data_IF_736266722417
#
_entry.id   IF_736266722417
#
_cell.length_a   1.000
_cell.length_b   1.000
_cell.length_c   1.000
_cell.angle_alpha   90.00
_cell.angle_beta   90.00
_cell.angle_gamma   90.00
#
_symmetry.space_group_name_H-M   'P 1'
#
loop_
_entity.id
_entity.type
_entity.pdbx_description
1 polymer ?
#
# COMPACT_ATOMS: atom_id res chain seq x y z
N UNK A 1 10.83 -0.37 -12.46
CA UNK A 1 10.32 -1.42 -13.12
C UNK A 1 12.04 -2.86 -12.83
N UNK A 2 12.00 -3.76 -12.56
CA UNK A 2 13.62 -4.21 -12.52
C UNK A 2 13.23 -5.04 -14.06
N UNK A 3 14.49 -4.78 -15.08
CA UNK A 3 14.54 -5.68 -16.22
C UNK A 3 15.83 -6.28 -16.30
N UNK A 4 15.83 -7.34 -16.81
CA UNK A 4 17.06 -7.88 -17.37
C UNK A 4 17.50 -7.93 -18.96
N UNK A 5 18.65 -7.42 -19.25
CA UNK A 5 19.16 -7.45 -20.67
C UNK A 5 20.33 -9.05 -20.57
N UNK A 6 20.30 -9.84 -21.86
CA UNK A 6 20.45 -11.00 -21.30
C UNK A 6 21.62 -11.11 -22.47
N UNK A 7 22.10 -9.97 -23.18
CA UNK A 7 23.43 -9.75 -24.09
C UNK A 7 23.20 -10.70 -25.61
N UNK A 8 22.15 -11.18 -25.51
CA UNK A 8 22.12 -12.10 -26.32
C UNK A 8 22.22 -13.38 -26.54
N UNK A 9 22.22 -14.11 -24.82
CA UNK A 9 22.39 -15.67 -24.56
C UNK A 9 20.60 -15.38 -23.95
N UNK A 10 20.26 -16.82 -23.64
CA UNK A 10 19.33 -17.28 -23.41
C UNK A 10 19.47 -17.45 -21.78
N UNK A 11 17.88 -17.17 -21.01
CA UNK A 11 18.42 -17.12 -19.50
C UNK A 11 17.34 -17.46 -19.24
N UNK A 12 17.81 -18.52 -17.75
CA UNK A 12 16.36 -19.51 -17.44
C UNK A 12 15.66 -18.93 -15.91
N UNK A 13 16.72 -18.36 -15.29
CA UNK A 13 16.76 -17.58 -13.93
C UNK A 13 17.17 -17.32 -13.65
N UNK A 14 16.64 -15.89 -12.37
CA UNK A 14 17.03 -14.96 -11.68
C UNK A 14 17.02 -14.81 -10.05
N UNK A 15 17.84 -14.35 -9.38
CA UNK A 15 18.14 -14.18 -8.04
C UNK A 15 18.39 -12.76 -7.93
N UNK A 16 17.56 -12.03 -7.08
CA UNK A 16 18.07 -10.61 -6.66
C UNK A 16 17.44 -10.28 -4.96
N UNK A 17 18.29 -9.30 -4.48
CA UNK A 17 18.63 -8.24 -3.37
C UNK A 17 18.21 -7.42 -3.88
N UNK A 18 17.51 -6.40 -3.45
CA UNK A 18 17.28 -4.67 -3.45
C UNK A 18 17.17 -4.07 -2.40
N UNK A 19 18.00 -3.16 -2.30
CA UNK A 19 17.48 -1.76 -1.27
C UNK A 19 17.07 -0.80 -1.66
N UNK A 20 16.21 0.05 -0.87
CA UNK A 20 15.81 1.16 -1.45
C UNK A 20 15.93 2.13 0.14
N UNK A 21 15.98 3.29 -0.07
CA UNK A 21 16.10 4.85 0.89
C UNK A 21 14.68 4.33 1.73
N UNK A 22 14.14 3.76 2.80
CA UNK A 22 12.74 3.65 3.86
C UNK A 22 12.62 4.65 4.31
N UNK A 23 13.86 5.78 4.44
CA UNK A 23 13.47 7.62 5.36
C UNK A 23 12.55 8.17 4.05
N UNK A 24 12.65 7.76 2.82
CA UNK A 24 12.05 8.82 1.69
C UNK A 24 11.28 7.63 1.06
N UNK A 25 11.12 6.79 1.02
CA UNK A 25 10.27 5.87 0.29
C UNK A 25 9.52 4.51 1.12
N UNK A 26 8.15 4.11 0.62
CA UNK A 26 7.37 3.00 0.97
C UNK A 26 7.54 2.31 -0.31
N UNK A 27 7.26 1.14 -0.43
CA UNK A 27 6.54 0.34 -1.17
C UNK A 27 5.06 -0.09 -0.69
N UNK A 28 4.18 0.43 -1.86
CA UNK A 28 2.86 0.11 -1.96
C UNK A 28 2.59 -1.17 -2.23
N UNK A 29 3.28 -2.09 -3.76
CA UNK A 29 3.12 -2.82 -3.81
C UNK A 29 4.29 -3.94 -4.83
N UNK A 30 4.54 -5.50 -4.82
CA UNK A 30 5.97 -5.39 -5.48
C UNK A 30 4.66 -6.85 -6.25
N UNK A 31 4.73 -7.20 -7.73
CA UNK A 31 3.98 -8.03 -8.56
C UNK A 31 5.24 -8.60 -9.51
N UNK A 32 3.94 -9.73 -10.08
CA UNK A 32 5.07 -10.10 -11.44
C UNK A 32 4.04 -10.67 -12.24
N UNK A 33 3.10 -9.47 -12.81
CA UNK A 33 1.78 -10.00 -13.73
C UNK A 33 2.66 -10.33 -15.18
N UNK A 34 3.33 -9.20 -15.16
CA UNK A 34 4.06 -8.68 -16.53
C UNK A 34 5.78 -9.49 -16.93
N UNK A 35 5.72 -10.78 -15.58
CA UNK A 35 7.31 -10.81 -15.58
C UNK A 35 7.68 -11.95 -16.60
N UNK A 36 8.81 -12.26 -16.99
CA UNK A 36 9.20 -13.04 -18.09
C UNK A 36 9.40 -14.16 -17.36
N UNK A 37 9.51 -14.42 -16.11
CA UNK A 37 9.65 -15.66 -15.14
C UNK A 37 7.48 -16.54 -15.05
N UNK A 38 7.42 -17.50 -15.01
CA UNK A 38 6.96 -18.26 -14.49
C UNK A 38 6.64 -19.39 -13.54
N UNK A 39 7.86 -19.02 -12.97
CA UNK A 39 8.52 -19.95 -11.84
C UNK A 39 9.14 -19.51 -10.67
N UNK A 40 8.55 -19.50 -9.57
CA UNK A 40 8.82 -19.12 -8.88
C UNK A 40 9.72 -19.60 -7.54
N UNK A 41 10.54 -19.65 -7.14
CA UNK A 41 11.29 -20.64 -5.78
C UNK A 41 11.13 -19.44 -4.54
N UNK A 42 10.99 -18.10 -5.02
CA UNK A 42 11.09 -17.04 -4.01
C UNK A 42 10.01 -15.89 -4.51
N UNK A 43 8.74 -15.97 -4.25
CA UNK A 43 7.94 -15.10 -4.71
C UNK A 43 8.99 -13.35 -4.21
N UNK A 44 8.09 -12.38 -5.58
CA UNK A 44 8.70 -11.35 -5.21
C UNK A 44 8.25 -10.62 -3.48
N UNK A 45 8.61 -10.47 -2.44
CA UNK A 45 8.61 -10.01 -1.03
C UNK A 45 9.38 -8.52 -0.36
N UNK A 46 8.97 -7.73 -0.05
CA UNK A 46 9.62 -6.68 0.92
C UNK A 46 9.60 -6.36 2.15
N UNK A 47 10.21 -5.32 2.42
CA UNK A 47 10.24 -4.91 3.86
C UNK A 47 10.28 -3.52 3.95
N UNK A 48 9.74 -2.77 4.41
CA UNK A 48 9.93 -1.19 4.25
C UNK A 48 10.46 -0.71 5.75
N UNK A 49 10.46 -1.55 6.49
CA UNK A 49 10.77 -1.91 7.98
C UNK A 49 12.83 -1.44 7.70
N UNK A 50 13.04 -2.75 6.67
CA UNK A 50 14.37 -3.19 6.37
C UNK A 50 14.83 -2.12 4.93
N UNK A 51 14.02 -1.50 4.38
CA UNK A 51 14.50 -0.91 3.57
C UNK A 51 14.76 -2.15 2.12
N UNK A 52 13.92 -3.15 1.89
CA UNK A 52 14.79 -4.32 0.92
C UNK A 52 13.51 -5.32 0.32
N UNK A 53 13.92 -5.55 -1.18
CA UNK A 53 13.00 -6.78 -2.25
C UNK A 53 14.29 -7.43 -2.30
N UNK A 54 13.03 -8.69 -1.92
CA UNK A 54 14.05 -10.01 -2.85
C UNK A 54 13.34 -10.62 -3.66
N UNK A 55 13.68 -11.21 -4.10
CA UNK A 55 13.10 -12.44 -5.37
C UNK A 55 13.66 -13.64 -6.11
N UNK A 56 12.86 -14.85 -6.19
CA UNK A 56 13.99 -15.92 -7.04
C UNK A 56 12.77 -16.64 -7.92
N UNK A 57 13.35 -16.37 -8.70
CA UNK A 57 12.31 -17.18 -10.39
C UNK A 57 13.18 -17.25 -11.55
N UNK A 58 12.29 -18.22 -12.17
CA UNK A 58 12.81 -18.57 -13.60
C UNK A 58 11.54 -18.78 -14.65
N UNK A 59 11.98 -19.55 -15.79
CA UNK A 59 11.44 -20.12 -17.00
C UNK A 59 12.14 -20.92 -17.38
N UNK A 60 11.61 -22.14 -17.52
CA UNK A 60 12.32 -23.37 -18.15
C UNK A 60 12.49 -23.17 -19.38
N UNK A 61 12.82 -23.86 -20.23
CA UNK A 61 13.52 -24.33 -21.46
C UNK A 61 12.51 -23.58 -22.39
N UNK A 62 12.47 -23.28 -23.56
CA UNK A 62 13.91 -22.55 -24.05
C UNK A 62 14.46 -20.87 -23.48
N UNK A 63 14.15 -20.68 -22.30
CA UNK A 63 14.06 -19.76 -21.68
C UNK A 63 13.96 -18.68 -22.24
N UNK A 64 14.54 -17.00 -21.99
CA UNK A 64 14.54 -15.84 -22.15
C UNK A 64 15.45 -15.07 -22.99
N UNK A 65 15.57 -14.53 -24.07
CA UNK A 65 16.45 -14.12 -24.70
C UNK A 65 15.92 -12.73 -25.15
N UNK A 66 16.72 -11.38 -24.46
CA UNK A 66 16.07 -9.89 -25.28
C UNK A 66 16.69 -8.90 -24.58
N UNK A 67 16.78 -7.44 -24.73
CA UNK A 67 17.77 -6.15 -24.25
C UNK A 67 16.28 -5.72 -23.04
N UNK A 68 15.21 -6.42 -22.77
CA UNK A 68 14.53 -5.99 -21.75
C UNK A 68 13.21 -6.68 -21.62
N UNK A 69 13.58 -8.19 -20.89
CA UNK A 69 12.87 -8.64 -19.86
C UNK A 69 12.06 -8.50 -18.90
N UNK A 70 10.87 -8.01 -18.56
CA UNK A 70 10.67 -7.82 -17.03
C UNK A 70 10.47 -8.70 -16.35
N UNK A 71 10.75 -8.25 -14.98
CA UNK A 71 11.02 -9.56 -14.14
C UNK A 71 10.26 -9.30 -12.34
N UNK A 72 10.37 -7.85 -11.91
CA UNK A 72 9.25 -7.14 -10.94
C UNK A 72 8.58 -6.37 -11.65
N UNK A 73 7.41 -5.72 -10.98
CA UNK A 73 7.23 -3.92 -10.64
C UNK A 73 6.96 -3.69 -8.77
N UNK A 74 7.68 -2.70 -9.26
CA UNK A 74 7.59 -2.20 -7.61
C UNK A 74 6.79 -0.85 -7.55
N UNK A 75 6.10 -1.09 -6.77
CA UNK A 75 4.99 0.53 -6.71
C UNK A 75 6.04 0.80 -5.47
N UNK A 76 6.20 2.46 -5.25
CA UNK A 76 6.52 2.67 -4.34
C UNK A 76 5.49 4.24 -3.86
N UNK A 77 5.55 4.27 -2.52
CA UNK A 77 5.14 5.84 -2.43
C UNK A 77 6.12 6.71 -1.83
N UNK A 78 6.11 8.14 -2.43
CA UNK A 78 7.22 9.23 -1.34
C UNK A 78 6.71 9.07 0.40
N UNK A 79 7.68 9.01 1.01
CA UNK A 79 7.62 9.72 2.15
C UNK A 79 8.24 11.32 2.75
N UNK A 80 9.11 11.25 2.07
CA UNK A 80 9.89 12.85 2.38
C UNK A 80 10.48 13.26 1.26
N UNK A 81 10.65 14.27 0.76
CA UNK A 81 11.66 15.12 -0.24
C UNK A 81 13.00 15.04 0.10
N UNK A 82 13.45 15.12 -1.05
CA UNK A 82 15.12 14.47 -1.51
C UNK A 82 15.49 13.45 -2.91
N UNK A 83 17.04 13.18 -2.42
CA UNK A 83 16.73 12.24 -3.79
C UNK A 83 17.25 10.50 -2.62
N UNK A 84 16.62 9.65 -3.17
CA UNK A 84 16.18 8.04 -3.05
C UNK A 84 16.49 7.61 -4.06
N UNK A 85 18.18 6.40 -3.40
CA UNK A 85 18.52 5.58 -4.01
C UNK A 85 17.48 4.06 -3.82
N UNK A 86 17.54 3.60 -4.98
CA UNK A 86 17.55 1.95 -5.18
C UNK A 86 18.60 1.20 -5.76
N UNK A 87 19.26 0.68 -5.03
CA UNK A 87 20.72 -0.43 -5.78
C UNK A 87 20.43 -1.48 -5.68
N UNK A 88 20.75 -2.85 -6.11
CA UNK A 88 21.03 -3.66 -5.95
C UNK A 88 22.34 -3.87 -5.02
N UNK A 89 22.07 -5.09 -3.93
CA UNK A 89 22.91 -4.97 -2.92
C UNK A 89 23.60 -6.80 -3.64
N UNK A 90 22.87 -7.71 -4.21
CA UNK A 90 23.31 -8.65 -4.61
C UNK A 90 22.15 -9.24 -5.78
N UNK A 91 22.87 -10.47 -6.65
CA UNK A 91 21.85 -10.64 -7.84
C UNK A 91 22.46 -11.31 -8.68
N UNK A 92 22.29 -12.69 -9.03
CA UNK A 92 22.70 -13.67 -10.12
C UNK A 92 21.20 -13.55 -11.40
N UNK A 93 21.95 -13.74 -12.63
CA UNK A 93 21.38 -14.53 -13.60
C UNK A 93 21.74 -15.64 -14.29
N UNK A 94 21.49 -16.65 -14.01
CA UNK A 94 21.55 -17.82 -14.97
C UNK A 94 21.53 -18.39 -16.28
N UNK A 95 21.84 -18.80 -17.21
CA UNK A 95 22.50 -19.01 -18.23
C UNK A 95 21.67 -20.02 -18.32
N UNK A 96 20.83 -20.58 -19.93
CA UNK A 96 19.76 -21.81 -20.39
C UNK A 96 20.36 -22.74 -20.57
N UNK A 97 21.85 -23.05 -19.67
CA UNK A 97 22.79 -24.00 -20.35
C UNK A 97 22.78 -25.48 -19.37
N UNK A 98 21.45 -25.81 -18.49
CA UNK A 98 21.51 -26.69 -17.57
C UNK A 98 22.23 -27.14 -16.58
N UNK A 99 23.82 -26.11 -16.40
CA UNK A 99 24.75 -25.86 -15.86
C UNK A 99 24.83 -24.86 -14.33
N UNK A 100 23.90 -24.34 -14.52
CA UNK A 100 23.54 -22.57 -13.50
C UNK A 100 24.64 -21.86 -13.80
N UNK A 101 25.48 -21.58 -14.76
CA UNK A 101 26.64 -20.71 -15.53
C UNK A 101 25.85 -19.16 -15.17
N UNK A 102 26.35 -18.75 -13.86
CA UNK A 102 25.61 -17.26 -13.78
C UNK A 102 26.67 -16.03 -15.00
N UNK A 103 25.31 -15.69 -15.70
CA UNK A 103 26.24 -14.59 -16.45
C UNK A 103 25.99 -13.61 -16.07
N UNK A 104 25.73 -12.62 -14.76
CA UNK A 104 25.45 -11.34 -14.48
C UNK A 104 26.78 -10.87 -14.55
N UNK A 105 26.60 -9.59 -15.43
CA UNK A 105 27.74 -8.98 -15.87
C UNK A 105 27.81 -7.49 -14.77
N UNK A 106 26.45 -7.29 -14.92
CA UNK A 106 26.30 -5.49 -14.57
C UNK A 106 24.70 -5.39 -13.73
N UNK A 107 24.94 -4.80 -12.52
CA UNK A 107 23.80 -5.01 -12.04
C UNK A 107 23.35 -2.90 -11.80
N UNK A 108 22.49 -2.08 -12.03
CA UNK A 108 21.94 -1.28 -12.46
C UNK A 108 20.91 -0.51 -11.56
N UNK A 109 21.19 0.31 -10.43
CA UNK A 109 20.30 0.71 -9.96
C UNK A 109 19.20 1.84 -10.43
N UNK A 110 18.92 2.89 -9.57
CA UNK A 110 17.59 3.91 -9.73
C UNK A 110 18.12 5.03 -8.97
N UNK A 111 17.99 6.32 -9.37
CA UNK A 111 17.73 7.53 -8.35
C UNK A 111 16.68 8.37 -8.55
N UNK A 112 15.73 8.73 -7.61
CA UNK A 112 14.58 9.46 -7.67
C UNK A 112 14.84 10.49 -7.13
N UNK A 113 14.35 11.67 -7.67
CA UNK A 113 14.76 13.41 -7.08
C UNK A 113 13.06 13.36 -6.26
N UNK A 114 12.63 13.62 -5.33
CA UNK A 114 11.12 13.96 -4.58
C UNK A 114 11.42 15.02 -4.05
N UNK A 115 10.71 16.16 -4.89
CA UNK A 115 10.30 17.24 -4.62
C UNK A 115 9.24 17.67 -3.71
N UNK A 116 9.46 18.36 -2.74
CA UNK A 116 8.23 18.91 -1.72
C UNK A 116 7.21 18.47 -2.48
N UNK A 117 5.76 18.50 -1.68
CA UNK A 117 4.71 18.89 -2.15
C UNK A 117 4.47 20.40 -1.47
N UNK A 118 4.76 21.29 -2.60
CA UNK A 118 3.84 22.69 -2.74
C UNK A 118 2.67 22.33 -1.35
N UNK A 119 2.38 22.18 -0.47
CA UNK A 119 0.71 22.64 0.59
C UNK A 119 0.23 23.76 -0.49
N UNK A 120 -0.76 23.57 -1.44
CA UNK A 120 -1.65 24.40 -2.28
C UNK A 120 -2.41 25.14 -1.26
N UNK A 121 -1.66 26.26 -0.51
CA UNK A 121 -2.27 27.14 0.80
C UNK A 121 -3.80 26.95 0.38
N UNK A 122 -4.08 26.72 1.62
CA UNK A 122 -5.47 26.71 1.24
C UNK A 122 -6.08 28.12 1.21
N UNK A 123 -6.54 28.72 0.42
CA UNK A 123 -6.87 30.56 -0.04
C UNK A 123 -7.40 30.98 1.51
N UNK A 124 -6.55 32.38 1.34
CA UNK A 124 -6.37 33.21 2.46
C UNK A 124 -7.70 32.87 3.29
N UNK A 125 -7.99 32.38 4.29
CA UNK A 125 -9.39 33.16 5.24
C UNK A 125 -10.25 34.32 4.57
N UNK A 126 -10.83 34.19 3.85
CA UNK A 126 -11.91 35.40 3.48
C UNK A 126 -11.86 36.41 4.98
N UNK A 127 -12.06 37.56 4.97
CA UNK A 127 -12.30 38.38 6.22
C UNK A 127 -13.39 38.06 6.77
N UNK A 128 -13.39 37.35 7.63
CA UNK A 128 -14.93 37.23 8.66
C UNK A 128 -15.19 38.58 8.95
N UNK A 129 -16.65 39.42 9.00
CA UNK A 129 -17.28 40.21 8.96
C UNK A 129 -16.94 40.49 10.19
N UNK A 130 -16.26 41.83 10.72
CA UNK A 130 -16.73 41.48 12.36
C UNK A 130 -18.09 41.69 12.99
N UNK A 131 -18.54 41.11 13.91
CA UNK A 131 -19.12 41.49 15.10
C UNK A 131 -18.24 41.99 15.97
N UNK A 132 -19.24 43.07 15.88
CA UNK A 132 -18.61 44.41 17.07
C UNK A 132 -18.99 43.90 18.90
N UNK A 133 -17.68 43.78 19.63
CA UNK A 133 -17.95 44.46 21.34
C UNK A 133 -18.63 43.32 22.33
N UNK A 134 -17.85 42.09 22.83
CA UNK A 134 -18.40 42.00 24.18
C UNK A 134 -18.20 40.48 24.23
N UNK A 135 -17.39 40.46 25.45
CA UNK A 135 -17.09 38.65 25.75
C UNK A 135 -16.00 38.02 24.76
N UNK A 136 -15.36 37.07 26.02
CA UNK A 136 -14.61 36.83 27.50
C UNK A 136 -14.04 35.45 26.73
N UNK A 137 -12.50 35.39 27.45
CA UNK A 137 -12.13 34.16 27.77
C UNK A 137 -11.59 32.70 26.97
N UNK A 138 -10.66 32.28 27.22
CA UNK A 138 -10.91 31.40 26.21
C UNK A 138 -11.52 29.73 26.00
N UNK A 139 -11.42 29.26 24.78
CA UNK A 139 -12.37 28.32 24.54
C UNK A 139 -11.92 27.31 24.95
N UNK A 140 -12.16 26.16 26.35
CA UNK A 140 -11.54 25.08 26.17
C UNK A 140 -12.03 24.01 25.40
N UNK A 141 -11.20 23.18 24.95
CA UNK A 141 -11.25 22.01 23.92
C UNK A 141 -12.33 21.43 24.40
N UNK A 142 -13.48 21.34 23.85
CA UNK A 142 -14.94 20.75 24.07
C UNK A 142 -14.57 19.15 23.59
N UNK A 143 -14.65 18.37 24.91
CA UNK A 143 -15.12 16.83 24.53
C UNK A 143 -16.19 16.58 23.56
N UNK A 144 -15.82 15.49 22.53
CA UNK A 144 -16.99 15.29 21.19
C UNK A 144 -18.02 14.69 22.16
N UNK A 145 -19.09 15.05 21.37
CA UNK A 145 -20.77 14.82 22.19
C UNK A 145 -21.02 14.17 20.77
N UNK A 146 -22.25 12.59 20.91
CA UNK A 146 -22.41 12.24 20.48
C UNK A 146 -24.00 12.88 20.70
N UNK A 147 -24.45 12.99 19.58
CA UNK A 147 -25.60 13.80 19.28
C UNK A 147 -26.99 12.85 18.91
N UNK A 148 -26.45 11.69 18.01
CA UNK A 148 -27.56 11.26 17.25
C UNK A 148 -26.84 9.44 17.30
N UNK A 149 -27.87 8.85 17.69
CA UNK A 149 -27.59 7.20 17.29
C UNK A 149 -29.34 6.67 17.11
N UNK A 150 -29.14 5.31 16.19
CA UNK A 150 -30.10 4.66 16.33
C UNK A 150 -30.36 3.55 17.64
N UNK A 151 -31.69 3.55 18.34
CA UNK A 151 -31.72 3.02 19.72
C UNK A 151 -32.08 1.26 18.93
N UNK A 152 -32.33 1.59 18.34
CA UNK A 152 -32.69 -0.37 17.94
C UNK A 152 -31.53 -0.51 16.52
N UNK A 153 -31.54 -1.83 15.80
CA UNK A 153 -30.11 -2.35 14.71
C UNK A 153 -31.00 -3.28 14.47
N UNK A 154 -31.32 -3.36 12.99
CA UNK A 154 -31.67 -4.70 12.47
C UNK A 154 -30.42 -5.54 12.08
N UNK A 155 -30.69 -6.72 12.25
CA UNK A 155 -29.66 -8.04 11.82
C UNK A 155 -28.54 -7.57 10.40
N UNK A 156 -27.13 -7.20 10.05
CA UNK A 156 -26.86 -7.08 8.93
C UNK A 156 -26.95 -5.35 8.53
N UNK A 157 -27.73 -4.36 9.59
CA UNK A 157 -27.58 -3.14 9.04
C UNK A 157 -26.43 -2.20 10.02
N UNK A 158 -25.68 -1.37 9.02
CA UNK A 158 -24.58 -0.08 9.81
C UNK A 158 -25.22 0.36 10.59
N UNK A 159 -24.56 0.44 11.71
CA UNK A 159 -24.46 1.59 12.82
C UNK A 159 -24.12 2.92 12.32
N UNK A 160 -24.61 4.16 11.87
CA UNK A 160 -24.85 5.03 12.27
C UNK A 160 -24.58 6.49 13.26
N UNK A 161 -23.20 6.29 13.83
CA UNK A 161 -23.63 7.78 14.93
C UNK A 161 -23.16 9.04 14.47
N UNK A 162 -23.26 10.02 14.63
CA UNK A 162 -23.69 11.08 14.69
C UNK A 162 -23.04 12.29 15.83
N UNK A 163 -22.31 13.00 16.00
CA UNK A 163 -21.48 13.57 16.75
C UNK A 163 -21.25 15.10 16.71
N UNK A 164 -20.82 15.85 17.57
CA UNK A 164 -20.19 17.05 17.46
C UNK A 164 -18.89 16.91 18.02
N UNK A 165 -17.45 17.03 17.05
CA UNK A 165 -16.20 16.35 17.39
C UNK A 165 -15.13 17.39 16.50
N UNK A 166 -13.97 17.43 17.07
CA UNK A 166 -13.05 18.16 16.11
C UNK A 166 -12.67 17.52 14.82
N UNK A 167 -12.71 18.24 13.65
CA UNK A 167 -12.05 17.97 12.76
C UNK A 167 -10.79 16.75 12.54
N UNK A 168 -10.48 15.66 12.36
CA UNK A 168 -9.56 14.88 12.39
C UNK A 168 -9.27 14.51 13.83
N UNK A 169 -10.26 14.43 14.82
CA UNK A 169 -10.43 13.65 16.24
C UNK A 169 -11.03 12.06 15.78
N UNK A 170 -9.81 11.36 16.46
CA UNK A 170 -10.48 9.90 16.22
C UNK A 170 -10.73 9.32 17.69
N UNK A 171 -12.16 8.56 17.37
CA UNK A 171 -13.36 8.68 18.47
C UNK A 171 -13.54 6.78 18.79
N UNK A 172 -12.91 6.43 19.93
CA UNK A 172 -13.65 5.01 20.52
C UNK A 172 -14.59 4.73 20.61
N UNK A 173 -15.65 3.91 19.85
CA UNK A 173 -17.50 3.56 20.12
C UNK A 173 -17.10 2.27 20.70
N UNK A 174 -17.18 2.25 21.47
CA UNK A 174 -18.03 0.34 21.97
C UNK A 174 -19.33 0.27 21.82
N UNK A 175 -19.92 -1.05 21.61
CA UNK A 175 -21.06 -1.46 21.62
C UNK A 175 -21.45 -2.75 22.56
N UNK A 176 -22.41 -2.35 23.52
CA UNK A 176 -22.53 -3.63 24.69
C UNK A 176 -23.87 -4.07 24.56
N UNK A 177 -23.62 -4.91 24.69
CA UNK A 177 -25.43 -6.31 24.46
C UNK A 177 -25.29 -6.21 26.16
N UNK A 178 -26.43 -6.25 26.52
CA UNK A 178 -26.79 -6.46 28.35
C UNK A 178 -25.97 -6.00 29.45
N UNK A 179 -25.34 -6.71 29.66
CA UNK A 179 -24.50 -6.35 31.13
C UNK A 179 -23.30 -6.90 31.06
N UNK A 180 -22.90 -7.85 30.02
CA UNK A 180 -21.64 -8.30 29.93
C UNK A 180 -20.46 -7.24 29.43
N UNK A 181 -19.64 -7.07 30.07
CA UNK A 181 -18.61 -6.29 29.51
C UNK A 181 -18.02 -6.66 28.01
N UNK A 182 -17.73 -5.25 27.47
CA UNK A 182 -17.75 -5.16 26.02
C UNK A 182 -16.29 -5.76 25.49
N UNK A 183 -16.09 -6.76 24.53
CA UNK A 183 -15.10 -7.81 23.88
C UNK A 183 -14.11 -6.74 22.85
N UNK A 184 -13.14 -6.28 23.29
CA UNK A 184 -12.29 -5.30 22.28
C UNK A 184 -11.36 -6.27 21.62
N UNK A 185 -12.08 -6.47 20.08
CA UNK A 185 -10.79 -7.48 18.69
C UNK A 185 -11.01 -6.03 18.10
N UNK A 186 -9.35 -5.57 17.54
CA UNK A 186 -9.21 -4.74 17.42
C UNK A 186 -9.06 -5.08 15.78
N UNK A 187 -10.54 -4.82 15.07
CA UNK A 187 -10.71 -5.55 13.69
C UNK A 187 -10.13 -3.99 12.55
N UNK A 188 -9.03 -4.93 11.77
CA UNK A 188 -8.34 -3.88 10.76
C UNK A 188 -9.28 -3.05 9.85
N UNK A 189 -9.53 -2.07 9.77
CA UNK A 189 -10.13 -0.86 8.79
C UNK A 189 -10.45 -1.30 7.31
N UNK A 190 -12.23 -1.61 7.14
CA UNK A 190 -12.36 -2.12 6.00
C UNK A 190 -12.52 -0.85 5.51
N UNK A 191 -12.08 -1.03 3.80
CA UNK A 191 -12.41 0.12 2.87
C UNK A 191 -13.41 -0.90 1.78
N UNK A 192 -13.91 0.14 0.62
CA UNK A 192 -15.16 -0.43 0.48
C UNK A 192 -14.92 -1.00 -0.85
N UNK A 193 -16.05 -1.69 -1.33
CA UNK A 193 -15.99 -2.08 -2.94
C UNK A 193 -17.41 -2.66 -3.24
N UNK A 194 -18.48 -1.45 -3.46
CA UNK A 194 -19.46 -2.09 -5.06
C UNK A 194 -18.98 -2.86 -6.08
N UNK A 195 -19.80 -3.47 -6.90
CA UNK A 195 -21.02 -3.66 -7.02
C UNK A 195 -20.96 -5.39 -8.02
N UNK A 196 -22.10 -6.25 -7.84
CA UNK A 196 -22.99 -6.57 -9.10
C UNK A 196 -23.89 -7.73 -8.72
N UNK A 197 -25.60 -7.43 -8.90
CA UNK A 197 -26.57 -7.98 -8.92
C UNK A 197 -26.39 -9.12 -10.23
N UNK A 198 -27.24 -10.26 -9.76
CA UNK A 198 -27.80 -11.02 -10.82
C UNK A 198 -28.84 -12.21 -10.28
N UNK A 199 -30.18 -12.34 -10.41
CA UNK A 199 -31.15 -12.61 -10.31
C UNK A 199 -31.77 -14.11 -10.22
N UNK A 200 -32.80 -14.42 -9.28
CA UNK A 200 -33.35 -16.33 -9.10
C UNK A 200 -33.06 -16.91 -7.86
N UNK A 201 -33.53 -17.62 -7.20
CA UNK A 201 -34.78 -17.44 -6.68
C UNK A 201 -34.93 -19.18 -5.76
N UNK A 202 -34.96 -19.02 -5.24
CA UNK A 202 -35.71 -20.35 -3.83
C UNK A 202 -35.01 -21.57 -3.31
N UNK A 203 -34.76 -21.76 -2.24
CA UNK A 203 -36.28 -22.85 -1.77
C UNK A 203 -37.16 -22.34 -0.90
N UNK A 204 -38.45 -22.49 -0.60
CA UNK A 204 -39.21 -23.38 0.04
C UNK A 204 -39.70 -23.34 1.46
N UNK A 205 -40.21 -22.40 1.92
CA UNK A 205 -41.46 -23.01 3.40
C UNK A 205 -41.44 -24.45 3.36
N UNK A 206 -41.39 -24.95 4.51
CA UNK A 206 -42.62 -25.65 5.10
C UNK A 206 -43.99 -25.64 5.25
#
# INVERSE_FOLDING_TARGET
MVNVNTGGQAINAAVSQINFDNQKLDIVSVGYSQSIFNLWTDEPSYSNAAGTVRFSGGLPSPGFTGVSGAIVRMTFRSKAAGQAAIAFTSGSVLANDGKGTNILDNLKGAFFTIIAAVESAKPPAAPSPTPSALQAAGQPVSIPIITDWPKELEEGSALTVKGLGYPNGKLLIFVQKGSEDPVITLQKPFLPGFTACGPKMCPTKA
#
